data_IF_452919907832
#
_entry.id   IF_452919907832
#
_cell.length_a   1.000
_cell.length_b   1.000
_cell.length_c   1.000
_cell.angle_alpha   90.00
_cell.angle_beta   90.00
_cell.angle_gamma   90.00
#
_symmetry.space_group_name_H-M   'P 1'
#
loop_
_entity.id
_entity.type
_entity.pdbx_description
1 polymer ?
#
# COMPACT_ATOMS: atom_id res chain seq x y z
N UNK A 1 12.22 -12.72 18.94
CA UNK A 1 11.82 -11.74 19.98
C UNK A 1 14.01 -10.83 20.47
N UNK A 2 14.01 -9.75 19.72
CA UNK A 2 15.33 -9.09 19.39
C UNK A 2 15.45 -8.05 20.18
N UNK A 3 16.45 -8.16 20.60
CA UNK A 3 17.15 -6.66 21.66
C UNK A 3 18.30 -6.19 20.57
N UNK A 4 18.49 -5.03 20.25
CA UNK A 4 19.42 -4.41 19.70
C UNK A 4 21.00 -5.00 19.70
N UNK A 5 20.97 -5.34 21.32
CA UNK A 5 22.83 -5.97 21.39
C UNK A 5 22.36 -7.46 21.07
N UNK A 6 21.80 -8.24 20.07
CA UNK A 6 21.32 -9.16 19.79
C UNK A 6 22.13 -9.52 18.00
N UNK A 7 22.13 -7.95 17.24
CA UNK A 7 21.64 -8.29 16.12
C UNK A 7 22.92 -9.12 15.36
N UNK A 8 24.46 -8.53 15.95
CA UNK A 8 25.77 -9.42 16.02
C UNK A 8 25.36 -10.94 15.56
N UNK A 9 25.11 -11.70 16.69
CA UNK A 9 25.10 -12.95 17.12
C UNK A 9 23.99 -13.51 16.18
N UNK A 10 23.11 -12.49 16.13
CA UNK A 10 21.84 -13.29 14.77
C UNK A 10 22.40 -13.55 13.49
N UNK A 11 22.98 -11.85 12.82
CA UNK A 11 23.19 -12.29 11.77
C UNK A 11 24.84 -13.38 11.87
N UNK A 12 25.71 -13.42 12.34
CA UNK A 12 26.40 -14.79 12.71
C UNK A 12 26.06 -16.00 12.68
N UNK A 13 24.62 -16.15 13.12
CA UNK A 13 23.80 -17.47 13.04
C UNK A 13 23.25 -17.35 11.97
N UNK A 14 22.44 -17.04 11.40
CA UNK A 14 21.62 -17.20 9.92
C UNK A 14 22.98 -16.56 8.74
N UNK A 15 24.28 -16.47 8.93
CA UNK A 15 25.02 -16.49 7.79
C UNK A 15 25.87 -17.91 7.51
N UNK A 16 25.35 -18.40 8.34
CA UNK A 16 26.10 -19.98 8.67
C UNK A 16 24.55 -21.14 8.00
N UNK A 17 23.29 -20.25 7.60
CA UNK A 17 22.06 -21.61 7.14
C UNK A 17 22.08 -21.32 6.15
N UNK A 18 22.85 -21.61 5.35
CA UNK A 18 23.69 -21.93 3.61
C UNK A 18 22.32 -22.43 2.93
N UNK A 19 21.19 -22.97 3.82
CA UNK A 19 19.83 -23.90 3.12
C UNK A 19 18.57 -23.17 3.09
N UNK A 20 18.79 -21.60 4.29
CA UNK A 20 17.67 -21.03 3.87
C UNK A 20 16.76 -20.10 3.21
N UNK A 21 15.75 -20.89 3.25
CA UNK A 21 14.85 -20.27 1.95
C UNK A 21 14.16 -19.20 2.60
N UNK A 22 13.39 -19.32 3.84
CA UNK A 22 12.69 -18.37 5.12
C UNK A 22 13.37 -17.71 5.59
N UNK A 23 13.45 -16.33 6.06
CA UNK A 23 13.31 -15.81 7.44
C UNK A 23 12.20 -15.22 7.47
N UNK A 24 12.14 -14.65 8.63
CA UNK A 24 11.11 -13.90 9.69
C UNK A 24 12.15 -13.10 10.82
N UNK A 25 12.38 -11.96 10.86
CA UNK A 25 12.81 -11.41 12.07
C UNK A 25 11.96 -10.73 12.38
N UNK A 26 11.75 -10.41 13.89
CA UNK A 26 10.77 -9.61 14.47
C UNK A 26 11.41 -9.31 15.80
N UNK A 27 11.07 -7.76 16.06
CA UNK A 27 11.91 -7.15 17.16
C UNK A 27 10.43 -7.51 18.55
N UNK A 28 10.81 -6.99 19.44
CA UNK A 28 9.60 -7.05 20.76
C UNK A 28 8.93 -5.96 20.68
N UNK A 29 9.15 -4.68 20.44
CA UNK A 29 7.84 -3.75 20.22
C UNK A 29 8.20 -3.37 18.84
N UNK A 30 7.43 -2.33 18.35
CA UNK A 30 7.41 -1.76 17.01
C UNK A 30 8.85 -0.57 16.94
N UNK A 31 8.88 0.00 18.30
CA UNK A 31 10.09 1.14 18.61
C UNK A 31 11.19 0.61 18.48
N UNK A 32 11.44 -0.79 19.18
CA UNK A 32 12.44 -1.74 18.61
C UNK A 32 13.62 -1.38 17.39
N UNK A 33 14.86 -1.02 17.38
CA UNK A 33 15.60 -1.11 16.47
C UNK A 33 16.56 -2.53 16.31
N UNK A 34 16.11 -2.56 15.07
CA UNK A 34 17.06 -4.30 14.58
C UNK A 34 18.32 -3.60 14.04
N UNK A 35 19.11 -4.11 14.61
CA UNK A 35 20.83 -4.21 14.02
C UNK A 35 20.74 -5.44 13.11
N UNK A 36 20.64 -5.27 11.83
CA UNK A 36 20.81 -6.39 10.66
C UNK A 36 22.40 -5.77 9.80
N UNK A 37 23.22 -4.81 10.22
CA UNK A 37 24.11 -4.49 9.17
C UNK A 37 25.46 -5.39 9.19
N UNK A 38 25.68 -5.85 10.13
CA UNK A 38 26.74 -6.65 10.41
C UNK A 38 26.80 -8.06 9.88
N UNK A 39 25.58 -8.36 8.75
CA UNK A 39 25.41 -9.70 8.03
C UNK A 39 26.32 -9.64 6.73
N UNK A 40 27.55 -10.13 6.72
CA UNK A 40 28.98 -10.11 5.72
C UNK A 40 28.61 -11.22 4.77
N UNK A 41 27.50 -12.25 4.57
CA UNK A 41 27.16 -13.41 3.72
C UNK A 41 26.21 -13.66 3.54
N UNK A 42 24.75 -13.15 3.39
CA UNK A 42 23.35 -13.43 3.59
C UNK A 42 23.13 -14.55 2.47
N UNK A 43 21.92 -15.39 3.07
CA UNK A 43 22.15 -16.89 2.89
C UNK A 43 21.50 -16.17 1.50
N UNK A 44 21.83 -17.14 0.59
CA UNK A 44 21.83 -17.32 -1.00
C UNK A 44 20.50 -17.50 -1.92
N UNK A 45 20.29 -18.84 -1.08
CA UNK A 45 18.85 -19.79 -1.56
C UNK A 45 17.52 -18.48 -0.87
N UNK A 46 17.72 -17.51 0.27
CA UNK A 46 16.49 -16.96 0.38
C UNK A 46 15.40 -16.70 -0.23
N UNK A 47 14.54 -16.72 -0.05
CA UNK A 47 13.48 -16.63 -1.08
C UNK A 47 12.11 -15.58 -0.31
N UNK A 48 11.63 -16.03 0.95
CA UNK A 48 11.24 -15.28 1.66
C UNK A 48 12.00 -14.18 2.55
N UNK A 49 11.46 -13.38 2.47
CA UNK A 49 12.55 -12.23 3.68
C UNK A 49 11.12 -11.11 4.25
N UNK A 50 10.95 -11.55 5.42
CA UNK A 50 9.79 -10.92 6.82
C UNK A 50 10.65 -10.03 7.45
N UNK A 51 10.51 -8.95 7.55
CA UNK A 51 11.28 -8.06 8.83
C UNK A 51 9.83 -6.99 9.39
N UNK A 52 10.24 -7.52 10.67
CA UNK A 52 8.86 -6.99 11.64
C UNK A 52 9.95 -5.85 12.85
N UNK A 53 9.80 -5.01 12.83
CA UNK A 53 10.67 -3.70 13.58
C UNK A 53 11.44 -2.78 13.10
N UNK A 54 12.08 -1.84 13.94
CA UNK A 54 12.31 -0.97 13.17
C UNK A 54 13.73 -1.43 12.95
N UNK A 55 14.38 -0.47 11.15
CA UNK A 55 15.62 -0.94 10.79
C UNK A 55 16.01 0.61 10.79
N UNK A 56 15.43 1.97 10.51
CA UNK A 56 16.07 3.32 9.59
C UNK A 56 16.24 3.58 8.53
N UNK A 57 17.61 2.22 8.17
CA UNK A 57 17.52 2.22 6.81
C UNK A 57 17.67 0.68 6.37
N UNK A 58 17.59 0.64 5.30
CA UNK A 58 17.49 -0.38 4.32
C UNK A 58 19.26 -1.34 4.53
N UNK A 59 19.17 -2.36 4.81
CA UNK A 59 20.75 -3.64 4.79
C UNK A 59 21.06 -3.84 3.97
N UNK A 60 22.38 -3.12 3.37
CA UNK A 60 23.13 -3.32 2.26
C UNK A 60 22.94 -4.68 1.59
N UNK A 61 22.87 -5.95 2.41
CA UNK A 61 22.70 -7.05 1.54
C UNK A 61 21.64 -7.60 1.49
N UNK A 62 20.14 -6.72 1.16
CA UNK A 62 18.86 -7.16 0.73
C UNK A 62 19.07 -6.92 -0.41
N UNK A 63 19.31 -6.10 -1.14
CA UNK A 63 19.80 -5.67 -2.64
C UNK A 63 20.50 -6.76 -3.25
N UNK A 64 21.60 -7.73 -2.72
CA UNK A 64 22.12 -8.62 -3.09
C UNK A 64 21.67 -10.13 -3.07
N UNK A 65 19.91 -10.11 -2.72
CA UNK A 65 19.41 -11.44 -2.22
C UNK A 65 18.74 -11.68 -4.06
N UNK A 66 19.95 -12.12 -5.11
CA UNK A 66 19.07 -12.25 -5.94
C UNK A 66 18.10 -13.46 -6.17
N UNK A 67 17.66 -14.48 -5.53
CA UNK A 67 16.63 -15.53 -5.31
C UNK A 67 15.66 -15.32 -4.40
N UNK A 68 15.80 -13.89 -3.95
CA UNK A 68 14.72 -13.16 -3.27
C UNK A 68 12.96 -13.19 -4.11
N UNK A 69 12.05 -13.87 -3.52
CA UNK A 69 10.60 -13.72 -4.47
C UNK A 69 9.44 -13.15 -3.78
N UNK A 70 9.80 -13.01 -2.23
CA UNK A 70 8.88 -12.24 -1.47
C UNK A 70 9.73 -11.33 -0.73
N UNK A 71 9.65 -10.31 -0.63
CA UNK A 71 9.55 -9.22 0.64
C UNK A 71 8.76 -8.75 1.09
N UNK A 72 8.77 -8.60 2.69
CA UNK A 72 8.14 -7.54 3.17
C UNK A 72 8.43 -7.15 4.58
N UNK A 73 7.95 -5.94 4.99
CA UNK A 73 8.56 -5.16 5.60
C UNK A 73 7.14 -4.24 6.58
N UNK A 74 7.66 -4.58 8.05
CA UNK A 74 6.76 -4.11 9.24
C UNK A 74 7.57 -3.17 9.86
N UNK A 75 6.83 -1.90 10.45
CA UNK A 75 7.60 -0.70 10.96
C UNK A 75 9.14 -0.72 11.27
N UNK A 76 9.61 -0.49 9.93
CA UNK A 76 10.74 -1.12 9.42
C UNK A 76 10.95 0.98 9.55
N UNK A 77 10.27 1.62 9.46
CA UNK A 77 10.56 2.87 9.71
C UNK A 77 11.76 3.52 8.80
N UNK A 78 11.83 3.26 7.48
CA UNK A 78 12.93 3.47 6.20
C UNK A 78 12.92 4.60 5.70
N UNK A 79 13.91 6.02 6.20
CA UNK A 79 13.96 6.73 5.37
C UNK A 79 13.76 7.07 4.06
N UNK A 80 15.03 6.46 4.03
CA UNK A 80 15.14 6.56 2.09
C UNK A 80 14.22 5.58 1.62
N UNK A 81 13.85 5.91 0.32
CA UNK A 81 13.32 4.98 -0.83
C UNK A 81 13.54 3.84 -0.95
N UNK A 82 13.45 2.90 -0.33
CA UNK A 82 13.70 1.53 -0.41
C UNK A 82 13.65 0.88 -2.02
N UNK A 83 12.16 1.75 -2.93
CA UNK A 83 12.60 1.16 -4.53
C UNK A 83 13.91 0.72 -5.29
N UNK A 84 14.82 2.20 -4.98
CA UNK A 84 15.71 2.60 -5.79
C UNK A 84 17.30 1.30 -5.06
N UNK A 85 16.90 0.66 -4.21
CA UNK A 85 17.68 -0.19 -4.04
C UNK A 85 17.30 -1.25 -4.21
N UNK A 86 15.97 -1.83 -4.16
CA UNK A 86 15.03 -2.86 -4.23
C UNK A 86 15.15 -3.21 -5.69
N UNK A 87 15.12 -2.37 -6.63
CA UNK A 87 14.47 -2.66 -8.07
C UNK A 87 15.41 -3.17 -9.06
N UNK A 88 16.75 -4.30 -8.21
CA UNK A 88 17.76 -5.31 -9.10
C UNK A 88 17.36 -6.45 -8.38
N UNK A 89 15.92 -6.31 -7.49
CA UNK A 89 15.79 -7.74 -7.31
C UNK A 89 14.87 -7.99 -8.23
N UNK A 90 14.98 -8.65 -9.35
CA UNK A 90 14.33 -8.98 -10.96
C UNK A 90 13.45 -10.88 -10.47
N UNK A 91 13.71 -11.40 -9.23
CA UNK A 91 12.85 -12.27 -9.19
C UNK A 91 12.10 -12.05 -7.68
N UNK A 92 11.40 -10.88 -7.55
CA UNK A 92 10.69 -10.68 -6.73
C UNK A 92 9.55 -10.57 -7.17
N UNK A 93 8.47 -11.28 -6.54
CA UNK A 93 7.57 -11.32 -7.07
C UNK A 93 6.32 -10.69 -6.44
N UNK A 94 6.03 -10.55 -4.61
CA UNK A 94 5.90 -10.08 -3.89
C UNK A 94 6.28 -8.88 -3.56
N UNK A 95 6.01 -7.56 -3.05
CA UNK A 95 6.52 -6.40 -2.10
C UNK A 95 5.51 -6.33 -0.78
N UNK A 96 5.78 -6.50 -0.01
CA UNK A 96 4.60 -5.84 1.30
C UNK A 96 5.63 -4.48 2.18
N UNK A 97 5.40 -3.39 1.82
CA UNK A 97 5.27 -2.10 3.00
C UNK A 97 4.57 -1.63 3.86
N UNK A 98 4.62 -2.47 4.94
CA UNK A 98 3.21 -1.68 5.81
C UNK A 98 3.39 -1.35 7.30
N UNK A 99 2.66 -0.76 7.97
CA UNK A 99 2.53 0.01 9.01
C UNK A 99 3.20 1.02 9.53
N UNK A 100 4.38 2.04 8.78
CA UNK A 100 5.22 2.69 8.60
C UNK A 100 6.30 1.90 8.16
N UNK A 101 6.41 1.13 7.58
CA UNK A 101 7.41 0.32 7.41
C UNK A 101 9.35 1.43 6.32
N UNK A 102 8.21 2.59 5.27
CA UNK A 102 8.75 3.48 4.48
C UNK A 102 7.79 4.48 5.67
N UNK A 103 9.10 5.71 5.67
CA UNK A 103 8.55 6.83 6.60
C UNK A 103 9.03 8.03 6.21
N UNK A 104 9.45 8.04 4.88
CA UNK A 104 9.65 9.09 3.72
C UNK A 104 8.12 9.87 2.98
N UNK A 105 8.49 10.98 1.80
CA UNK A 105 7.36 11.66 1.43
C UNK A 105 7.05 10.82 0.44
N UNK A 106 7.76 10.53 -0.44
CA UNK A 106 7.88 9.82 -1.81
C UNK A 106 8.00 8.89 -2.36
N UNK A 107 7.20 8.03 -2.98
CA UNK A 107 7.33 6.10 -3.61
C UNK A 107 7.82 6.71 -4.96
N UNK A 108 8.23 6.41 -5.50
CA UNK A 108 8.58 6.32 -7.03
C UNK A 108 9.59 5.15 -7.75
N UNK A 109 7.93 4.62 -8.72
CA UNK A 109 8.69 3.42 -9.63
C UNK A 109 8.69 3.99 -10.97
N UNK A 110 10.37 4.01 -10.97
CA UNK A 110 11.19 4.39 -12.35
C UNK A 110 10.65 3.14 -13.77
N UNK A 111 10.82 3.43 -14.76
CA UNK A 111 10.81 2.98 -15.96
C UNK A 111 11.39 2.12 -15.79
N UNK A 112 10.85 0.61 -16.42
CA UNK A 112 11.50 -0.88 -16.16
C UNK A 112 11.82 -1.31 -14.84
N UNK A 113 11.68 -0.64 -14.00
CA UNK A 113 11.18 -1.33 -12.24
C UNK A 113 10.41 -2.30 -11.82
N UNK A 114 10.53 -3.70 -11.17
CA UNK A 114 10.31 -4.42 -10.77
C UNK A 114 8.72 -5.45 -12.08
N UNK A 115 9.72 -5.76 -12.85
CA UNK A 115 9.52 -6.43 -14.13
C UNK A 115 8.48 -7.85 -13.88
N UNK A 116 8.90 -8.36 -12.85
CA UNK A 116 8.21 -9.54 -12.38
C UNK A 116 7.03 -8.98 -11.46
N UNK A 117 6.88 -8.20 -10.51
CA UNK A 117 6.47 -7.74 -9.57
C UNK A 117 4.88 -8.33 -9.60
N UNK A 118 4.14 -9.14 -9.38
CA UNK A 118 2.52 -9.38 -9.29
C UNK A 118 2.07 -9.03 -8.02
N UNK A 119 2.39 -9.15 -6.96
CA UNK A 119 1.78 -8.50 -5.73
C UNK A 119 2.01 -7.20 -4.67
N UNK A 120 2.02 -6.04 -4.72
CA UNK A 120 2.37 -4.89 -4.12
C UNK A 120 1.51 -4.65 -2.74
N UNK A 121 2.08 -4.35 -1.91
CA UNK A 121 0.94 -3.86 -0.82
C UNK A 121 1.67 -2.66 0.12
N UNK A 122 1.24 -1.51 -0.29
CA UNK A 122 1.44 -0.56 0.67
C UNK A 122 0.53 -0.13 1.45
N UNK A 123 0.45 -0.22 2.57
CA UNK A 123 -0.44 0.00 3.90
C UNK A 123 0.05 0.80 5.16
N UNK A 124 -1.05 1.59 5.63
CA UNK A 124 -0.72 2.05 6.89
C UNK A 124 0.26 2.89 6.94
N UNK A 125 0.74 3.85 5.48
CA UNK A 125 1.84 4.92 5.54
C UNK A 125 1.87 5.98 5.77
N UNK A 126 1.99 6.56 7.28
CA UNK A 126 1.22 7.69 7.36
C UNK A 126 1.93 9.22 6.94
N UNK A 127 3.47 8.57 6.42
CA UNK A 127 4.14 9.95 6.08
C UNK A 127 4.30 9.93 4.61
N UNK A 128 3.34 9.00 3.63
CA UNK A 128 3.65 8.89 2.12
C UNK A 128 2.58 10.25 1.82
N UNK A 129 3.22 10.93 0.76
CA UNK A 129 2.38 12.30 0.18
C UNK A 129 2.18 12.17 -1.18
N UNK A 130 3.60 10.96 -1.93
CA UNK A 130 4.19 11.38 -3.26
C UNK A 130 3.28 9.95 -3.60
N UNK A 131 3.20 8.80 -4.47
CA UNK A 131 3.36 7.99 -5.65
C UNK A 131 3.29 8.16 -6.82
N UNK A 132 4.38 7.90 -7.19
CA UNK A 132 4.80 8.10 -9.01
C UNK A 132 4.68 6.75 -9.79
N UNK A 133 4.19 6.23 -10.22
CA UNK A 133 4.44 5.43 -11.34
C UNK A 133 4.75 5.34 -12.92
N UNK A 134 6.02 5.26 -13.06
CA UNK A 134 6.36 5.66 -14.55
C UNK A 134 6.27 4.92 -15.27
N UNK A 135 5.70 5.05 -16.90
CA UNK A 135 5.40 3.91 -17.45
C UNK A 135 6.76 2.70 -18.03
N UNK A 136 6.02 1.52 -17.98
CA UNK A 136 6.67 0.44 -18.22
C UNK A 136 7.15 -0.27 -16.55
N UNK A 137 7.20 0.67 -15.80
CA UNK A 137 7.49 0.03 -14.22
C UNK A 137 5.86 -1.10 -13.88
N UNK A 138 6.26 -2.40 -13.12
CA UNK A 138 5.19 -3.04 -12.54
C UNK A 138 4.39 -3.07 -13.37
N UNK A 139 5.18 -3.95 -14.56
CA UNK A 139 4.31 -3.69 -15.90
C UNK A 139 3.63 -5.49 -15.81
N UNK A 140 4.09 -6.16 -14.93
CA UNK A 140 3.23 -7.46 -14.69
C UNK A 140 2.31 -7.44 -13.20
N UNK A 141 2.13 -6.24 -12.88
CA UNK A 141 1.12 -6.63 -11.14
C UNK A 141 -0.24 -6.64 -11.57
N UNK A 142 -0.74 -7.73 -10.87
CA UNK A 142 -2.14 -8.05 -10.81
C UNK A 142 -2.57 -7.69 -9.43
N UNK A 143 -1.78 -7.42 -8.48
CA UNK A 143 -2.89 -7.48 -7.18
C UNK A 143 -2.18 -6.09 -6.86
N UNK A 144 -2.75 -5.04 -6.30
CA UNK A 144 -2.67 -4.00 -5.39
C UNK A 144 -3.27 -3.88 -4.35
N UNK A 145 -2.75 -3.65 -2.98
CA UNK A 145 -3.65 -3.70 -1.92
C UNK A 145 -2.75 -2.34 -1.56
N UNK A 146 -3.50 -0.89 -1.08
CA UNK A 146 -3.05 0.23 -0.79
C UNK A 146 -4.24 0.77 0.32
N UNK A 147 -3.39 1.66 1.21
CA UNK A 147 -4.18 2.14 2.21
C UNK A 147 -4.04 1.76 3.44
N UNK A 148 -4.26 2.31 4.75
CA UNK A 148 -4.95 3.49 4.96
C UNK A 148 -3.66 4.81 4.47
N UNK A 149 -3.41 5.63 4.06
CA UNK A 149 -2.38 7.01 3.86
C UNK A 149 -3.15 8.01 3.68
N UNK A 150 -2.93 8.79 5.12
CA UNK A 150 -3.98 9.81 5.06
C UNK A 150 -3.09 11.13 4.57
N UNK A 151 -1.61 10.84 4.44
CA UNK A 151 -1.16 12.06 3.99
C UNK A 151 -1.06 12.04 2.22
N UNK A 152 -1.24 11.39 1.91
CA UNK A 152 -1.10 10.90 0.00
C UNK A 152 -2.19 12.02 -0.54
N UNK A 153 -1.35 13.03 -1.27
CA UNK A 153 -2.03 13.92 -1.98
C UNK A 153 -1.86 13.90 -3.48
N UNK A 154 -1.08 13.10 -3.43
CA UNK A 154 -0.46 13.24 -5.49
C UNK A 154 0.14 11.88 -5.71
N UNK A 155 -1.14 11.31 -6.76
CA UNK A 155 -0.75 9.85 -7.19
C UNK A 155 -0.75 9.83 -8.70
N UNK A 156 -0.36 9.02 -9.59
CA UNK A 156 -0.32 9.27 -10.60
C UNK A 156 0.49 7.48 -11.30
N UNK A 157 0.27 7.52 -12.74
CA UNK A 157 0.61 6.47 -13.59
C UNK A 157 -0.43 4.94 -13.35
N UNK A 158 -1.28 5.08 -12.74
CA UNK A 158 -2.48 3.84 -12.28
C UNK A 158 -2.81 3.34 -14.24
N UNK A 159 -2.82 4.16 -14.92
CA UNK A 159 -3.21 3.55 -15.81
C UNK A 159 -1.90 2.51 -17.02
N UNK A 160 -0.55 2.86 -16.40
CA UNK A 160 0.51 1.97 -16.84
C UNK A 160 0.13 0.62 -16.44
N UNK A 161 -0.88 0.41 -15.39
CA UNK A 161 -0.95 -0.48 -14.84
C UNK A 161 -1.74 -1.72 -15.94
N UNK A 162 -1.32 -2.40 -16.49
CA UNK A 162 -1.97 -3.07 -17.72
C UNK A 162 -2.72 -4.24 -17.53
N UNK A 163 -2.06 -5.09 -16.99
CA UNK A 163 -2.41 -6.53 -16.06
C UNK A 163 -3.03 -6.57 -14.82
N UNK A 164 -3.29 -5.28 -14.21
CA UNK A 164 -3.96 -5.49 -12.82
C UNK A 164 -5.52 -5.79 -12.90
N UNK A 165 -5.41 -6.90 -12.15
CA UNK A 165 -6.48 -7.82 -11.84
C UNK A 165 -7.50 -7.12 -10.53
N UNK A 166 -7.01 -6.63 -9.40
CA UNK A 166 -7.45 -6.74 -7.75
C UNK A 166 -6.65 -5.37 -7.67
N UNK A 167 -7.60 -4.10 -6.82
CA UNK A 167 -7.38 -3.15 -6.21
C UNK A 167 -7.94 -3.40 -5.13
N UNK A 168 -7.21 -3.47 -4.02
CA UNK A 168 -8.09 -3.16 -2.91
C UNK A 168 -7.46 -1.55 -2.05
N UNK A 169 -8.44 -0.66 -2.10
CA UNK A 169 -7.88 0.35 -1.13
C UNK A 169 -8.48 1.37 -0.12
N UNK A 170 -8.16 1.46 0.76
CA UNK A 170 -8.36 1.79 1.90
C UNK A 170 -7.77 3.67 2.31
N UNK A 171 -7.99 4.46 0.71
CA UNK A 171 -7.09 5.40 1.22
C UNK A 171 -8.04 6.83 1.38
N UNK A 172 -7.83 7.64 1.47
CA UNK A 172 -8.37 9.18 1.67
C UNK A 172 -9.22 9.64 0.44
N UNK A 173 -10.38 10.63 0.17
CA UNK A 173 -11.08 10.91 -1.25
C UNK A 173 -9.97 11.86 -1.78
N UNK A 174 -9.44 12.04 -1.60
CA UNK A 174 -8.42 13.38 -2.11
C UNK A 174 -7.51 11.96 -3.58
N UNK A 175 -7.49 10.86 -3.19
CA UNK A 175 -6.89 9.66 -3.89
C UNK A 175 -7.99 9.46 -4.93
N UNK A 176 -8.89 9.53 -4.76
CA UNK A 176 -10.31 9.97 -5.74
C UNK A 176 -10.11 10.63 -6.72
N UNK A 177 -9.10 10.96 -7.58
CA UNK A 177 -8.96 11.64 -8.76
C UNK A 177 -9.19 10.56 -9.97
N UNK A 178 -10.59 11.35 -10.59
CA UNK A 178 -11.09 10.28 -11.39
C UNK A 178 -10.41 10.08 -12.70
N UNK A 179 -9.19 10.33 -13.11
CA UNK A 179 -8.77 9.69 -14.00
C UNK A 179 -7.78 8.37 -13.58
N UNK A 180 -7.63 8.37 -12.11
CA UNK A 180 -6.92 7.19 -11.81
C UNK A 180 -8.09 5.80 -12.21
N UNK A 181 -9.43 6.35 -11.87
CA UNK A 181 -10.47 5.16 -12.02
C UNK A 181 -10.70 4.75 -13.11
N UNK A 182 -10.75 5.45 -13.98
CA UNK A 182 -11.14 5.31 -15.33
C UNK A 182 -9.82 4.22 -16.15
N UNK A 183 -8.89 4.55 -15.91
CA UNK A 183 -7.55 3.63 -16.20
C UNK A 183 -8.02 2.58 -15.79
N UNK A 184 -7.72 2.14 -14.74
CA UNK A 184 -8.48 0.84 -13.82
C UNK A 184 -9.43 -0.11 -14.18
N UNK A 185 -11.05 1.01 -14.80
CA UNK A 185 -11.91 0.30 -15.07
C UNK A 185 -11.44 0.17 -16.50
N UNK A 186 -10.73 0.51 -17.46
CA UNK A 186 -10.73 0.53 -18.14
C UNK A 186 -9.47 -0.85 -18.53
N UNK A 187 -8.91 -1.52 -17.91
CA UNK A 187 -7.75 -3.01 -17.66
C UNK A 187 -8.74 -3.61 -17.50
N UNK A 188 -10.26 -3.80 -16.58
CA UNK A 188 -10.75 -5.01 -16.62
C UNK A 188 -10.32 -4.89 -14.72
N UNK A 189 -10.17 -4.60 -14.28
CA UNK A 189 -9.81 -4.76 -12.87
C UNK A 189 -11.22 -4.65 -11.94
N UNK A 190 -11.08 -5.59 -11.11
CA UNK A 190 -11.67 -5.60 -9.80
C UNK A 190 -11.60 -4.56 -8.93
N UNK A 191 -12.00 -3.48 -8.97
CA UNK A 191 -11.82 -2.30 -7.87
C UNK A 191 -12.55 -2.49 -6.71
N UNK A 192 -11.87 -2.58 -5.43
CA UNK A 192 -12.68 -2.58 -4.22
C UNK A 192 -11.99 -1.48 -3.35
N UNK A 193 -12.90 -0.84 -3.02
CA UNK A 193 -12.64 0.54 -1.88
C UNK A 193 -13.58 0.04 -0.34
N UNK A 194 -12.36 0.76 0.46
CA UNK A 194 -12.53 0.47 1.69
C UNK A 194 -12.52 1.50 2.54
N UNK A 195 -13.52 1.65 3.85
CA UNK A 195 -13.44 3.01 4.77
C UNK A 195 -13.47 1.91 6.35
N UNK A 196 -12.95 2.99 7.09
CA UNK A 196 -13.14 2.20 8.61
C UNK A 196 -14.43 2.63 9.27
N UNK A 197 -14.62 1.95 9.77
CA UNK A 197 -15.87 2.88 10.94
C UNK A 197 -15.69 2.10 11.96
N UNK A 198 -15.22 3.31 13.25
CA UNK A 198 -15.03 2.71 14.93
C UNK A 198 -13.62 1.65 14.72
N UNK A 199 -12.99 1.50 13.83
CA UNK A 199 -11.87 0.60 13.19
C UNK A 199 -12.10 -0.43 12.74
N UNK A 200 -13.23 -0.39 12.58
CA UNK A 200 -13.34 -2.32 11.13
C UNK A 200 -13.86 -1.51 9.99
N UNK A 201 -12.84 -2.19 9.08
CA UNK A 201 -12.83 -2.11 8.06
C UNK A 201 -14.58 -2.48 6.74
N UNK A 202 -14.78 -1.35 6.68
CA UNK A 202 -16.24 -1.72 5.60
C UNK A 202 -16.12 -1.85 3.62
N UNK A 203 -16.38 -2.40 2.93
CA UNK A 203 -16.46 -1.81 1.62
C UNK A 203 -17.30 -1.17 1.21
N UNK A 204 -16.56 -0.74 0.38
CA UNK A 204 -17.45 0.87 -0.45
C UNK A 204 -18.57 -0.15 -1.51
N UNK A 205 -19.37 -0.13 -1.27
CA UNK A 205 -20.95 -0.68 -1.93
C UNK A 205 -21.27 0.84 -3.19
N UNK A 206 -21.43 0.49 -4.39
CA UNK A 206 -22.16 1.69 -4.77
C UNK A 206 -20.56 2.22 -5.63
N UNK A 207 -19.74 2.23 -5.62
CA UNK A 207 -18.63 2.77 -6.43
C UNK A 207 -18.27 3.58 -7.21
N UNK A 208 -19.20 2.17 -8.48
CA UNK A 208 -19.09 2.31 -9.37
C UNK A 208 -19.91 3.55 -9.86
N UNK A 209 -21.05 3.77 -9.24
CA UNK A 209 -21.80 5.09 -9.72
C UNK A 209 -21.65 6.38 -9.12
N UNK A 210 -20.78 6.53 -8.00
CA UNK A 210 -20.23 7.30 -7.55
C UNK A 210 -19.12 7.70 -8.13
N UNK A 211 -18.34 6.67 -8.89
CA UNK A 211 -17.43 7.53 -10.35
C UNK A 211 -18.11 7.79 -11.00
N UNK A 212 -19.07 7.38 -11.89
CA UNK A 212 -20.30 7.98 -12.51
C UNK A 212 -20.43 9.38 -12.48
N UNK A 213 -20.69 9.58 -10.90
CA UNK A 213 -21.27 11.03 -10.61
C UNK A 213 -20.32 12.05 -10.47
N UNK A 214 -18.73 11.48 -10.72
CA UNK A 214 -17.95 12.26 -10.13
C UNK A 214 -17.01 12.75 -11.89
N UNK A 215 -17.55 11.84 -12.39
CA UNK A 215 -16.98 11.98 -14.28
C UNK A 215 -17.68 13.11 -14.31
N UNK A 216 -19.06 13.30 -14.42
CA UNK A 216 -20.36 14.17 -15.09
C UNK A 216 -20.21 15.54 -14.14
N UNK A 217 -18.92 16.02 -13.25
CA UNK A 217 -19.43 17.11 -12.08
C UNK A 217 -17.50 17.19 -11.87
N UNK A 218 -17.46 18.42 -11.23
CA UNK A 218 -15.62 19.06 -11.32
C UNK A 218 -15.24 18.78 -9.53
N UNK A 219 -14.01 18.82 -9.37
CA UNK A 219 -13.69 17.83 -8.32
C UNK A 219 -14.09 19.17 -7.02
N UNK A 220 -14.43 20.53 -7.71
CA UNK A 220 -15.38 21.60 -6.77
C UNK A 220 -16.35 21.81 -6.26
N UNK A 221 -17.29 20.52 -7.08
CA UNK A 221 -18.63 20.34 -6.90
C UNK A 221 -19.28 19.05 -6.29
N UNK A 222 -18.45 18.10 -6.27
CA UNK A 222 -18.46 16.93 -5.00
C UNK A 222 -17.45 16.95 -4.15
N UNK A 223 -16.22 17.20 -4.03
CA UNK A 223 -15.11 17.38 -2.89
C UNK A 223 -15.65 17.73 -1.07
N UNK A 224 -16.53 18.99 -1.74
CA UNK A 224 -17.11 19.41 -0.11
C UNK A 224 -17.71 18.80 0.49
N UNK A 225 -18.64 18.54 -0.50
CA UNK A 225 -19.87 17.47 0.28
C UNK A 225 -19.68 16.25 0.31
N UNK A 226 -18.49 15.57 -0.22
CA UNK A 226 -18.23 14.08 -0.30
C UNK A 226 -17.74 13.89 0.93
N UNK A 227 -16.43 15.30 1.74
CA UNK A 227 -15.32 15.79 2.44
C UNK A 227 -16.74 15.54 3.71
N UNK A 228 -18.18 16.17 3.60
CA UNK A 228 -18.68 16.07 4.73
C UNK A 228 -19.74 14.78 5.02
N UNK A 229 -19.74 14.00 4.09
CA UNK A 229 -20.50 12.97 4.17
C UNK A 229 -19.54 11.61 5.02
N UNK A 230 -18.06 11.98 4.64
CA UNK A 230 -17.42 11.26 5.29
C UNK A 230 -17.26 11.41 6.65
N UNK A 231 -16.94 13.12 7.17
CA UNK A 231 -16.59 13.61 8.51
C UNK A 231 -18.20 13.57 9.53
N UNK A 232 -19.35 13.23 8.97
CA UNK A 232 -20.60 13.11 9.61
C UNK A 232 -20.85 11.50 9.49
N UNK A 233 -20.74 11.54 10.91
CA UNK A 233 -21.37 9.90 11.26
C UNK A 233 -22.58 9.61 10.49
N UNK A 234 -22.70 8.47 9.68
CA UNK A 234 -23.58 7.57 8.81
C UNK A 234 -25.26 8.24 9.06
N UNK A 235 -25.63 8.91 10.45
CA UNK A 235 -26.54 9.18 10.66
C UNK A 235 -27.31 10.84 10.33
N UNK A 236 -26.19 11.69 10.25
CA UNK A 236 -26.54 13.36 9.81
C UNK A 236 -26.46 13.58 8.25
N UNK A 237 -26.30 12.67 7.29
CA UNK A 237 -26.20 12.89 6.26
C UNK A 237 -27.50 13.11 5.57
N UNK A 238 -28.89 12.37 6.19
CA UNK A 238 -29.70 13.02 5.82
C UNK A 238 -30.56 14.16 5.64
N UNK A 239 -29.96 15.29 6.35
CA UNK A 239 -30.52 16.39 6.52
C UNK A 239 -29.62 17.90 5.98
N UNK A 240 -28.42 16.95 4.88
CA UNK A 240 -27.67 18.46 4.13
C UNK A 240 -28.31 18.26 2.92
N UNK A 241 -29.14 17.91 2.39
CA UNK A 241 -29.85 18.36 0.90
C UNK A 241 -30.41 18.90 0.72
N UNK A 242 -29.96 20.15 0.05
CA UNK A 242 -30.94 21.25 -0.31
C UNK A 242 -30.24 21.90 -1.51
N UNK A 243 -29.29 20.94 -2.42
CA UNK A 243 -28.86 21.32 -3.85
C UNK A 243 -28.73 20.68 -4.99
N UNK A 244 -30.26 19.34 -4.75
CA UNK A 244 -30.27 18.82 -6.17
C UNK A 244 -29.45 18.03 -6.61
N UNK A 245 -27.74 17.47 -6.55
CA UNK A 245 -27.29 16.86 -6.68
C UNK A 245 -26.43 16.08 -5.65
N UNK A 246 -26.87 16.49 -4.76
CA UNK A 246 -27.09 15.69 -2.99
C UNK A 246 -27.59 14.39 -3.48
N UNK A 247 -28.78 14.46 -3.37
CA UNK A 247 -29.93 13.55 -3.22
C UNK A 247 -29.27 12.11 -3.66
N UNK A 248 -28.84 12.26 -5.09
CA UNK A 248 -28.47 11.15 -5.43
C UNK A 248 -27.14 10.41 -5.23
N UNK A 249 -25.71 11.30 -4.78
CA UNK A 249 -24.79 10.68 -4.15
C UNK A 249 -25.22 10.66 -2.98
N UNK A 250 -25.78 10.57 -1.89
CA UNK A 250 -26.38 10.18 -0.67
C UNK A 250 -27.62 9.11 -0.89
N UNK A 251 -28.40 8.60 -2.39
CA UNK A 251 -28.46 7.13 -2.10
C UNK A 251 -27.66 6.63 -2.33
N UNK A 252 -26.85 6.80 -3.67
CA UNK A 252 -25.77 5.86 -3.39
C UNK A 252 -24.89 5.39 -2.43
N UNK A 253 -24.86 6.05 -1.75
CA UNK A 253 -24.09 6.04 -0.51
C UNK A 253 -24.78 5.62 0.85
N UNK A 254 -26.03 5.77 0.53
CA UNK A 254 -26.97 4.69 1.35
C UNK A 254 -27.14 3.64 0.90
N UNK A 255 -26.57 3.04 -0.08
CA UNK A 255 -26.44 1.63 -0.44
C UNK A 255 -25.64 0.78 0.45
N UNK A 256 -24.54 1.83 0.56
CA UNK A 256 -23.00 1.33 1.83
C UNK A 256 -23.64 1.27 3.18
N UNK A 257 -24.60 1.91 3.78
CA UNK A 257 -25.23 1.35 4.59
C UNK A 257 -25.57 0.66 5.11
N UNK A 258 -25.63 -1.23 4.26
CA UNK A 258 -25.86 -2.09 4.29
C UNK A 258 -24.62 -3.15 4.15
N UNK A 259 -23.35 -2.41 4.38
CA UNK A 259 -21.81 -3.38 4.37
C UNK A 259 -21.80 -3.84 5.42
N UNK A 260 -20.91 -5.26 4.95
CA UNK A 260 -20.50 -6.39 5.80
C UNK A 260 -19.34 -5.84 6.32
N UNK A 261 -18.85 -6.41 7.13
CA UNK A 261 -17.80 -6.46 7.63
C UNK A 261 -16.73 -7.34 6.69
N UNK A 262 -15.37 -6.75 6.47
CA UNK A 262 -14.28 -7.15 5.77
C UNK A 262 -13.18 -8.02 6.56
N UNK A 263 -13.53 -9.28 6.62
CA UNK A 263 -12.34 -10.24 7.75
C UNK A 263 -11.27 -10.15 6.65
N UNK A 264 -10.53 -9.70 6.46
CA UNK A 264 -9.14 -9.98 5.96
C UNK A 264 -8.66 -11.49 6.33
N UNK A 265 -8.37 -12.40 5.03
CA UNK A 265 -7.63 -14.13 5.19
C UNK A 265 -6.53 -13.44 5.11
#
# INVERSE_FOLDING_TARGET
KFRSEDGRKFCDSIQKLNHLESLTVSSTSEDDIIDLESMCSPPQFLRCLHLKGGLRKLPDWIPKLQNLVRLRFKWSKLEDDPLKALQNLHNLLELGISYDAYYGEKLHFEEGTFPKLKTLGLLFLSKLRMLEIEEGALSNLEVLHMGPCPQLKESSGFEHLRNLKELLCEIPINFLMFQNFQSLRAAGASIQLFHRINGVLHRFEGIMETLEFMRDHTEEEWKSEFENILSIHFEAAEKLVASGSLQELLRLLCISKNTLPYIPS
#
